data_IF_325753667189
#
_entry.id   IF_325753667189
#
_cell.length_a   1.000
_cell.length_b   1.000
_cell.length_c   1.000
_cell.angle_alpha   90.00
_cell.angle_beta   90.00
_cell.angle_gamma   90.00
#
_symmetry.space_group_name_H-M   'P 1'
#
loop_
_entity.id
_entity.type
_entity.pdbx_description
1 polymer ?
#
# COMPACT_ATOMS: atom_id res chain seq x y z
N UNK A 1 8.11 19.91 5.39
CA UNK A 1 7.66 19.00 6.58
C UNK A 1 6.69 18.45 5.85
N UNK A 2 6.85 17.04 6.08
CA UNK A 2 5.20 16.37 5.93
C UNK A 2 4.87 15.78 7.08
N UNK A 3 3.56 16.43 7.43
CA UNK A 3 3.06 16.29 8.83
C UNK A 3 1.92 15.01 8.41
N UNK A 4 2.77 14.05 9.01
CA UNK A 4 2.07 12.76 8.94
C UNK A 4 1.56 12.36 10.16
N UNK A 5 0.06 11.62 10.07
CA UNK A 5 -0.65 11.30 11.31
C UNK A 5 -0.63 10.18 11.36
N UNK A 6 -0.21 9.02 12.29
CA UNK A 6 -0.11 8.22 12.63
C UNK A 6 -1.56 7.19 13.30
N UNK A 7 -1.78 5.91 12.95
CA UNK A 7 -3.14 5.03 13.11
C UNK A 7 -2.89 3.94 12.84
N UNK A 8 -3.28 3.29 13.89
CA UNK A 8 -3.32 1.61 13.03
C UNK A 8 -4.43 1.32 12.15
N UNK A 9 -3.61 0.66 10.71
CA UNK A 9 -4.35 0.12 9.65
C UNK A 9 -4.05 -1.42 9.58
N UNK A 10 -5.07 -2.31 9.46
CA UNK A 10 -5.34 -3.52 9.20
C UNK A 10 -4.28 -3.83 7.74
N UNK A 11 -3.69 -5.06 7.42
CA UNK A 11 -3.15 -5.58 6.38
C UNK A 11 -3.90 -5.05 5.05
N UNK A 12 -5.29 -5.68 4.67
CA UNK A 12 -6.15 -5.54 3.87
C UNK A 12 -6.35 -4.14 3.56
N UNK A 13 -6.25 -3.63 4.83
CA UNK A 13 -6.60 -1.85 4.31
C UNK A 13 -4.87 -1.12 3.50
N UNK A 14 -4.22 -1.61 4.24
CA UNK A 14 -2.86 -1.21 3.28
C UNK A 14 -2.90 -1.63 1.96
N UNK A 15 -3.32 -2.83 1.62
CA UNK A 15 -3.23 -3.43 0.37
C UNK A 15 -4.41 -2.49 -0.57
N UNK A 16 -5.29 -2.82 -0.08
CA UNK A 16 -6.34 -2.03 -0.74
C UNK A 16 -5.88 -0.77 -1.69
N UNK A 17 -5.34 0.48 -0.83
CA UNK A 17 -5.03 1.68 -0.54
C UNK A 17 -3.42 1.75 -1.51
N UNK A 18 -3.12 0.74 -1.78
CA UNK A 18 -1.86 0.43 -2.49
C UNK A 18 -2.49 -0.32 -4.00
N UNK A 19 -3.45 -0.75 -4.18
CA UNK A 19 -4.20 -1.31 -5.02
C UNK A 19 -4.85 -0.11 -6.28
N UNK A 20 -5.56 0.74 -4.97
CA UNK A 20 -6.65 1.69 -5.46
C UNK A 20 -5.21 2.87 -6.71
N UNK A 21 -3.94 2.84 -5.25
CA UNK A 21 -3.08 3.86 -5.96
C UNK A 21 -2.15 3.79 -7.26
N UNK A 22 -2.31 2.42 -7.44
CA UNK A 22 -1.68 1.63 -9.18
C UNK A 22 -2.82 2.06 -10.06
N UNK A 23 -3.80 1.76 -9.44
CA UNK A 23 -4.99 1.87 -10.65
C UNK A 23 -5.21 3.25 -11.06
N UNK A 24 -5.06 4.68 -9.99
CA UNK A 24 -4.56 5.77 -9.94
C UNK A 24 -3.65 6.38 -11.12
N UNK A 25 -2.65 5.72 -10.55
CA UNK A 25 -1.17 5.77 -11.47
C UNK A 25 -0.95 5.44 -13.22
N UNK A 26 -2.12 4.65 -13.42
CA UNK A 26 -2.29 3.85 -14.54
C UNK A 26 -3.13 5.02 -15.25
N UNK A 27 -4.33 5.51 -14.82
CA UNK A 27 -5.63 6.18 -15.38
C UNK A 27 -5.61 7.88 -15.37
N UNK A 28 -4.91 8.23 -14.63
CA UNK A 28 -4.13 9.94 -13.99
C UNK A 28 -3.97 10.23 -15.30
N UNK A 29 -4.39 11.41 -16.07
CA UNK A 29 -3.07 12.13 -17.07
C UNK A 29 -2.94 13.31 -16.58
N UNK A 30 -3.33 13.47 -15.51
CA UNK A 30 -2.75 14.86 -14.64
C UNK A 30 -1.41 14.48 -14.05
N UNK A 31 -0.26 15.27 -14.58
CA UNK A 31 1.06 14.98 -14.28
C UNK A 31 1.23 15.60 -12.60
N UNK A 32 0.31 16.81 -12.28
CA UNK A 32 0.85 17.18 -11.03
C UNK A 32 -0.16 16.50 -9.79
N UNK A 33 -0.99 15.63 -10.49
CA UNK A 33 -1.66 14.44 -9.74
C UNK A 33 -0.96 13.68 -9.68
N UNK A 34 -0.38 12.94 -10.62
CA UNK A 34 0.57 11.70 -10.43
C UNK A 34 1.73 11.78 -9.67
N UNK A 35 2.33 13.22 -9.41
CA UNK A 35 3.58 13.43 -8.33
C UNK A 35 3.16 12.63 -7.04
N UNK A 36 2.14 13.46 -6.54
CA UNK A 36 1.53 12.81 -5.33
C UNK A 36 1.05 11.11 -5.13
N UNK A 37 0.27 10.47 -6.62
CA UNK A 37 -0.07 9.51 -6.46
C UNK A 37 1.30 8.22 -6.28
N UNK A 38 2.26 9.01 -7.01
CA UNK A 38 3.19 8.22 -7.17
C UNK A 38 4.21 8.40 -5.74
N UNK A 39 4.35 8.90 -5.13
CA UNK A 39 4.78 9.42 -3.53
C UNK A 39 4.28 8.85 -2.42
N UNK A 40 3.04 8.65 -2.36
CA UNK A 40 1.94 8.07 -1.41
C UNK A 40 2.26 6.31 -1.87
N UNK A 41 2.50 6.13 -2.96
CA UNK A 41 2.38 4.80 -3.47
C UNK A 41 3.76 4.32 -3.19
N UNK A 42 4.81 5.05 -3.49
CA UNK A 42 6.20 4.78 -3.07
C UNK A 42 6.46 4.34 -1.66
N UNK A 43 5.77 5.29 -0.81
CA UNK A 43 5.90 5.46 1.15
C UNK A 43 4.78 3.94 1.43
N UNK A 44 3.72 3.81 0.79
CA UNK A 44 2.78 2.31 1.35
C UNK A 44 3.71 0.96 0.94
N UNK A 45 4.27 0.93 -0.33
CA UNK A 45 5.46 0.01 -0.81
C UNK A 45 6.46 -0.28 0.18
N UNK A 46 7.27 0.92 0.63
CA UNK A 46 8.18 0.47 1.56
C UNK A 46 7.48 0.18 3.10
N UNK A 47 6.48 0.82 3.49
CA UNK A 47 5.59 0.26 4.68
C UNK A 47 5.30 -1.44 4.74
N UNK A 48 4.83 -2.23 3.24
CA UNK A 48 4.90 -3.48 3.06
C UNK A 48 6.38 -3.90 2.78
N UNK A 49 7.16 -3.81 2.57
CA UNK A 49 8.39 -3.91 2.40
C UNK A 49 9.03 -4.52 3.67
N UNK A 50 8.52 -3.23 4.41
CA UNK A 50 9.82 -3.01 6.04
C UNK A 50 8.41 -4.12 6.68
N UNK A 51 7.60 -4.76 6.58
CA UNK A 51 6.52 -5.04 7.05
C UNK A 51 6.23 -7.10 6.84
N UNK A 52 7.00 -7.23 5.73
CA UNK A 52 6.20 -8.32 5.08
C UNK A 52 7.51 -9.29 5.97
N UNK A 53 6.56 -10.67 6.56
CA UNK A 53 7.31 -11.72 7.50
C UNK A 53 8.54 -12.28 6.30
N UNK A 54 9.58 -12.76 7.00
CA UNK A 54 10.14 -13.07 6.22
C UNK A 54 9.88 -14.64 6.68
N UNK A 55 9.50 -15.21 7.06
CA UNK A 55 9.11 -16.69 6.97
C UNK A 55 7.71 -16.99 6.04
N UNK A 56 7.67 -17.94 5.49
CA UNK A 56 6.67 -18.69 4.69
C UNK A 56 5.62 -18.77 4.99
N UNK A 57 5.47 -19.45 6.32
CA UNK A 57 4.02 -19.40 7.14
C UNK A 57 3.25 -18.22 7.47
N UNK A 58 3.81 -17.20 7.75
CA UNK A 58 3.06 -16.16 7.60
C UNK A 58 2.78 -15.23 6.58
N UNK A 59 3.92 -15.21 5.26
CA UNK A 59 3.28 -14.72 3.94
C UNK A 59 1.81 -15.45 3.76
N UNK A 60 2.02 -16.92 3.75
CA UNK A 60 1.21 -17.83 3.38
C UNK A 60 -0.50 -17.75 4.36
N UNK A 61 -0.62 -17.09 5.55
CA UNK A 61 -1.84 -16.43 6.48
C UNK A 61 -1.95 -14.94 5.40
N UNK A 62 -0.90 -14.40 5.45
CA UNK A 62 -1.25 -12.94 5.05
C UNK A 62 -2.09 -13.19 3.27
N UNK A 63 -1.89 -14.08 2.45
CA UNK A 63 -2.17 -14.11 1.45
C UNK A 63 -3.58 -14.89 1.68
N UNK A 64 -3.98 -15.62 2.69
CA UNK A 64 -5.46 -16.19 3.11
C UNK A 64 -5.87 -15.00 3.57
N UNK A 65 -5.68 -13.88 4.13
CA UNK A 65 -6.32 -12.56 4.94
C UNK A 65 -6.84 -11.80 3.65
N UNK A 66 -5.98 -11.87 2.22
CA UNK A 66 -6.01 -11.11 1.46
C UNK A 66 -7.14 -11.55 0.41
N UNK A 67 -7.42 -12.97 0.48
CA UNK A 67 -8.49 -13.86 -0.21
C UNK A 67 -9.77 -13.86 0.27
N UNK A 68 -10.13 -13.61 1.43
CA UNK A 68 -11.39 -13.39 2.11
C UNK A 68 -11.85 -11.84 2.08
N UNK A 69 -10.98 -10.84 1.56
CA UNK A 69 -11.66 -9.92 1.60
C UNK A 69 -11.80 -9.59 -0.03
#
# INVERSE_FOLDING_TARGET
>A
MSMAIQVPVSWGELMDKISILEIKSERIDDAAKLVNVRAELTALAGVRGANLPADRPTLDALDRLMADI
#
